data_IF_549221130278
#
_entry.id   IF_549221130278
#
_cell.length_a   1.000
_cell.length_b   1.000
_cell.length_c   1.000
_cell.angle_alpha   90.00
_cell.angle_beta   90.00
_cell.angle_gamma   90.00
#
_symmetry.space_group_name_H-M   'P 1'
#
loop_
_entity.id
_entity.type
_entity.pdbx_description
1 polymer ?
#
# COMPACT_ATOMS: atom_id res chain seq x y z
N UNK A 1 -1.47 20.90 -8.56
CA UNK A 1 -2.35 20.75 -7.18
C UNK A 1 -2.92 19.25 -7.21
N UNK A 2 -2.90 18.58 -6.14
CA UNK A 2 -3.44 16.93 -6.00
C UNK A 2 -5.11 17.14 -6.46
N UNK A 3 -5.17 16.67 -7.53
CA UNK A 3 -7.14 16.58 -7.49
C UNK A 3 -7.37 15.98 -6.33
N UNK A 4 -8.74 16.43 -6.00
CA UNK A 4 -9.67 15.22 -5.13
C UNK A 4 -9.57 14.19 -5.26
N UNK A 5 -9.41 13.33 -6.28
CA UNK A 5 -9.88 12.06 -6.80
C UNK A 5 -8.60 11.53 -6.20
N UNK A 6 -7.40 12.03 -6.81
CA UNK A 6 -6.00 11.41 -5.70
C UNK A 6 -5.87 11.13 -4.78
N UNK A 7 -5.94 12.32 -3.73
CA UNK A 7 -6.45 12.57 -2.41
C UNK A 7 -7.16 11.15 -1.70
N UNK A 8 -8.02 11.39 -2.00
CA UNK A 8 -9.33 10.52 -1.25
C UNK A 8 -9.07 8.52 -1.66
N UNK A 9 -8.68 8.78 -2.80
CA UNK A 9 -7.42 7.12 -3.63
C UNK A 9 -6.21 7.25 -2.40
N UNK A 10 -5.52 7.83 -2.31
CA UNK A 10 -4.08 7.78 -1.29
C UNK A 10 -4.33 7.60 -0.24
N UNK A 11 -5.43 7.88 0.48
CA UNK A 11 -5.97 8.30 2.11
C UNK A 11 -6.63 6.83 1.91
N UNK A 12 -7.08 5.81 0.89
CA UNK A 12 -7.85 5.16 1.39
C UNK A 12 -6.69 3.52 1.48
N UNK A 13 -5.31 3.65 0.80
CA UNK A 13 -4.65 2.81 0.45
C UNK A 13 -3.73 3.22 1.64
N UNK A 14 -3.24 4.27 2.05
CA UNK A 14 -2.54 4.71 2.96
C UNK A 14 -3.27 4.07 4.11
N UNK A 15 -4.99 4.51 4.88
CA UNK A 15 -5.24 3.77 5.80
C UNK A 15 -5.14 2.59 5.69
N UNK A 16 -5.44 1.77 4.91
CA UNK A 16 -6.09 0.84 5.03
C UNK A 16 -4.65 -0.27 4.90
N UNK A 17 -3.67 -0.26 4.06
CA UNK A 17 -2.74 -0.89 3.60
C UNK A 17 -1.17 -0.77 4.45
N UNK A 18 -0.68 1.06 4.23
CA UNK A 18 0.51 1.15 4.61
C UNK A 18 0.35 1.92 6.02
N UNK A 19 -0.52 2.44 6.84
CA UNK A 19 -0.53 2.92 8.47
C UNK A 19 -0.46 1.76 9.22
N UNK A 20 -1.46 0.48 9.08
CA UNK A 20 -1.46 -0.60 9.81
C UNK A 20 0.25 -0.99 9.61
N UNK A 21 1.12 -1.41 8.82
CA UNK A 21 2.50 -1.59 8.35
C UNK A 21 3.38 -1.02 9.46
N UNK A 22 3.04 0.44 9.27
CA UNK A 22 4.21 1.93 9.79
C UNK A 22 3.61 1.83 11.63
N UNK A 23 2.73 1.86 11.75
CA UNK A 23 2.31 1.49 13.44
C UNK A 23 2.17 -0.35 13.98
N UNK A 24 2.97 -1.03 13.21
CA UNK A 24 3.16 -2.07 13.83
C UNK A 24 4.28 -2.25 14.79
N UNK A 25 4.08 -3.03 16.14
CA UNK A 25 5.16 -2.58 16.75
C UNK A 25 6.13 -4.25 17.18
N UNK A 26 7.36 -3.97 17.56
CA UNK A 26 7.87 -5.28 17.69
C UNK A 26 8.38 -5.52 18.78
N UNK A 27 7.15 -5.30 19.62
CA UNK A 27 7.30 -6.14 21.28
C UNK A 27 6.11 -7.01 21.21
N UNK A 28 6.80 -8.49 21.73
CA UNK A 28 6.04 -9.74 21.75
C UNK A 28 6.63 -10.27 20.54
N UNK A 29 7.34 -10.03 19.18
CA UNK A 29 7.60 -10.82 18.29
C UNK A 29 9.17 -11.43 18.87
N UNK A 30 9.21 -12.31 17.93
CA UNK A 30 10.58 -13.05 17.54
C UNK A 30 11.74 -12.04 17.15
N UNK A 31 13.27 -12.39 17.30
CA UNK A 31 14.01 -11.30 16.53
C UNK A 31 13.66 -11.61 15.12
N UNK A 32 13.57 -13.24 14.33
CA UNK A 32 13.12 -12.96 12.90
C UNK A 32 12.06 -12.38 12.31
N UNK A 33 10.89 -11.91 13.79
CA UNK A 33 9.92 -11.30 13.02
C UNK A 33 10.26 -9.84 12.97
N UNK A 34 11.21 -9.42 14.30
CA UNK A 34 11.37 -7.86 14.53
C UNK A 34 12.30 -7.62 13.00
N UNK A 35 13.31 -8.09 12.58
CA UNK A 35 13.95 -8.14 11.32
C UNK A 35 12.84 -7.93 10.04
N UNK A 36 11.92 -8.75 9.67
CA UNK A 36 11.14 -8.60 8.94
C UNK A 36 10.21 -7.37 8.87
N UNK A 37 9.89 -7.15 10.34
CA UNK A 37 9.04 -6.10 10.73
C UNK A 37 9.88 -4.48 10.22
N UNK A 38 11.03 -4.46 10.41
CA UNK A 38 12.34 -3.82 9.95
C UNK A 38 11.74 -3.25 8.64
N UNK A 39 12.14 -4.61 8.14
CA UNK A 39 12.45 -4.80 6.48
C UNK A 39 11.22 -4.35 5.63
N UNK A 40 9.94 -4.85 5.83
CA UNK A 40 9.25 -4.03 5.70
C UNK A 40 8.13 -2.99 5.49
N UNK A 41 8.53 -2.23 6.72
CA UNK A 41 8.97 -1.08 7.06
C UNK A 41 8.76 0.17 6.55
N UNK A 42 10.46 -0.39 6.26
CA UNK A 42 11.28 0.34 5.38
C UNK A 42 10.98 0.30 3.86
N UNK A 43 10.37 -1.02 3.28
CA UNK A 43 9.88 -1.33 1.77
C UNK A 43 8.20 -0.20 2.19
N UNK A 44 7.50 -0.17 3.17
CA UNK A 44 6.09 0.48 2.92
C UNK A 44 6.42 2.19 3.12
N UNK A 45 7.92 2.87 3.42
CA UNK A 45 7.70 3.98 3.38
C UNK A 45 8.45 4.49 2.71
N UNK A 46 9.28 3.56 1.08
CA UNK A 46 9.50 3.87 0.41
C UNK A 46 8.15 3.84 -0.68
N UNK A 47 6.98 2.96 -0.59
CA UNK A 47 6.21 3.28 -1.23
C UNK A 47 5.27 4.25 -1.15
N UNK A 48 5.07 4.37 0.41
CA UNK A 48 4.03 5.69 0.60
C UNK A 48 4.74 6.84 0.11
N UNK A 49 6.39 7.19 0.16
CA UNK A 49 6.78 7.83 -0.88
C UNK A 49 6.49 7.62 -2.44
N UNK A 50 6.61 6.83 -2.86
CA UNK A 50 6.17 6.62 -4.28
C UNK A 50 4.64 7.37 -4.55
N UNK A 51 4.11 6.67 -3.90
CA UNK A 51 1.91 6.82 -4.02
C UNK A 51 2.03 8.31 -3.96
N UNK A 52 2.18 8.42 -3.21
CA UNK A 52 2.39 10.58 -2.70
C UNK A 52 3.25 11.35 -4.12
N UNK A 53 3.76 10.79 -4.57
CA UNK A 53 4.28 11.52 -5.60
C UNK A 53 4.15 11.55 -7.47
N UNK A 54 3.11 10.15 -7.46
CA UNK A 54 2.21 10.16 -8.95
C UNK A 54 1.54 11.62 -8.66
N UNK A 55 2.03 11.58 -10.01
CA UNK A 55 1.29 13.31 -10.86
C UNK A 55 -0.15 13.35 -10.71
N UNK A 56 -1.26 12.35 -10.92
CA UNK A 56 -2.31 12.24 -11.25
C UNK A 56 -3.49 10.86 -10.11
N UNK A 57 -4.55 11.07 -10.49
CA UNK A 57 -5.24 9.78 -9.96
C UNK A 57 -4.79 8.66 -10.57
N UNK A 58 -5.29 8.74 -12.21
CA UNK A 58 -5.39 8.18 -13.28
C UNK A 58 -3.54 7.62 -12.96
N UNK A 59 -2.72 7.99 -12.97
CA UNK A 59 -1.63 7.55 -12.55
C UNK A 59 -1.11 6.57 -11.32
N UNK A 60 -1.50 6.93 -10.39
CA UNK A 60 -1.68 6.29 -8.89
C UNK A 60 -2.50 4.94 -9.51
N UNK A 61 -3.90 5.08 -10.15
CA UNK A 61 -5.09 3.52 -10.12
C UNK A 61 -3.51 2.74 -11.08
N UNK A 62 -3.26 3.55 -12.46
CA UNK A 62 -2.29 2.77 -12.76
C UNK A 62 -1.21 2.07 -12.44
N UNK A 63 -0.51 2.41 -11.38
CA UNK A 63 0.96 2.06 -10.30
C UNK A 63 0.40 1.18 -9.63
N UNK A 64 -0.74 1.36 -8.93
CA UNK A 64 -1.30 0.27 -8.30
C UNK A 64 -1.66 -0.75 -8.85
N UNK A 65 -2.68 -0.76 -9.65
CA UNK A 65 -2.50 -2.38 -10.70
C UNK A 65 -1.49 -2.93 -11.06
N UNK A 66 -0.04 -1.92 -11.46
CA UNK A 66 1.23 -3.03 -11.82
C UNK A 66 1.91 -3.05 -10.46
N UNK A 67 1.24 -2.63 -9.32
CA UNK A 67 2.05 -3.04 -8.23
C UNK A 67 1.27 -4.06 -7.72
N UNK A 68 0.17 -4.73 -8.16
CA UNK A 68 -0.80 -5.67 -7.93
C UNK A 68 0.19 -7.15 -8.26
N UNK A 69 0.78 -7.19 -9.65
CA UNK A 69 1.28 -7.88 -10.42
C UNK A 69 2.94 -8.16 -10.37
N UNK A 70 3.26 -7.32 -9.57
CA UNK A 70 4.75 -7.06 -9.74
C UNK A 70 5.51 -8.07 -8.84
N UNK A 71 6.87 -9.10 -9.14
CA UNK A 71 7.17 -9.98 -8.36
C UNK A 71 7.76 -9.26 -7.15
N UNK A 72 7.92 -7.93 -7.05
CA UNK A 72 9.23 -7.50 -6.48
C UNK A 72 8.31 -7.22 -4.90
N UNK A 73 6.69 -6.62 -5.02
CA UNK A 73 5.57 -6.52 -4.46
C UNK A 73 5.11 -7.68 -3.74
N UNK A 74 4.78 -9.01 -4.50
CA UNK A 74 4.66 -10.21 -4.01
C UNK A 74 5.82 -11.16 -3.33
N UNK A 75 6.52 -10.25 -3.09
CA UNK A 75 7.60 -11.00 -1.75
C UNK A 75 7.63 -9.90 -0.86
N UNK A 76 7.56 -8.54 -0.65
CA UNK A 76 7.23 -7.71 0.49
C UNK A 76 5.48 -8.38 1.13
N UNK A 77 4.30 -8.41 0.13
CA UNK A 77 3.33 -8.92 0.58
C UNK A 77 3.26 -10.18 1.47
N UNK A 78 4.57 -11.39 1.11
CA UNK A 78 4.13 -12.55 1.17
C UNK A 78 4.80 -12.39 2.66
N UNK A 79 5.74 -11.75 3.05
CA UNK A 79 5.85 -11.14 4.59
C UNK A 79 5.48 -10.42 5.22
N UNK A 80 4.75 -9.47 4.88
CA UNK A 80 3.36 -8.78 5.09
C UNK A 80 2.42 -9.90 5.66
N UNK A 81 2.31 -10.95 5.08
CA UNK A 81 1.36 -11.68 5.63
C UNK A 81 1.72 -12.71 6.53
N UNK A 82 2.57 -12.98 6.46
CA UNK A 82 3.48 -14.02 7.34
C UNK A 82 3.34 -13.31 8.96
N UNK A 83 3.34 -11.95 8.86
CA UNK A 83 3.07 -10.95 9.88
C UNK A 83 1.76 -10.87 10.28
N UNK A 84 0.95 -10.92 9.81
CA UNK A 84 -0.41 -10.69 9.82
C UNK A 84 -1.10 -9.16 9.66
N UNK A 85 0.25 -8.45 8.57
CA UNK A 85 -0.28 -6.98 8.48
C UNK A 85 -0.86 -7.49 7.06
N UNK A 86 -1.91 -6.15 6.84
CA UNK A 86 -2.42 -5.94 5.40
C UNK A 86 -1.58 -5.51 4.36
N UNK A 87 -2.09 -5.93 2.83
CA UNK A 87 -1.26 -5.92 1.83
C UNK A 87 -2.05 -5.38 0.89
N UNK A 88 -1.83 -4.13 -0.55
CA UNK A 88 -2.33 -3.90 -1.13
C UNK A 88 -3.31 -4.62 -1.70
N UNK A 89 -2.89 -5.71 -1.88
CA UNK A 89 -3.74 -6.87 -2.57
C UNK A 89 -5.51 -6.89 -1.95
N UNK A 90 -5.08 -6.80 -0.59
CA UNK A 90 -5.95 -7.28 0.19
C UNK A 90 -7.14 -5.57 0.21
N UNK A 91 -7.03 -4.82 0.00
CA UNK A 91 -8.17 -3.85 -0.48
C UNK A 91 -8.24 -3.16 -1.65
N UNK A 92 -7.89 -4.49 -2.74
CA UNK A 92 -8.11 -4.14 -3.83
C UNK A 92 -9.44 -4.07 -4.72
N UNK A 93 -10.42 -4.78 -4.37
CA UNK A 93 -12.25 -4.26 -4.59
C UNK A 93 -12.42 -3.35 -3.89
N UNK A 94 -11.96 -2.85 -3.03
CA UNK A 94 -12.52 -1.58 -2.27
C UNK A 94 -11.42 -0.33 -2.65
N UNK A 95 -10.92 -0.27 -3.52
CA UNK A 95 -9.60 1.01 -4.45
C UNK A 95 -10.22 0.83 -5.53
N UNK A 96 -10.80 -0.53 -6.23
CA UNK A 96 -11.56 -0.35 -7.36
C UNK A 96 -12.67 0.34 -7.57
N UNK A 97 -13.22 -0.04 -7.11
CA UNK A 97 -14.58 0.34 -6.26
C UNK A 97 -14.49 2.17 -5.88
N UNK A 98 -13.85 2.88 -5.07
CA UNK A 98 -13.75 3.54 -4.92
C UNK A 98 -12.92 4.49 -6.26
N UNK A 99 -12.33 4.44 -6.80
CA UNK A 99 -11.83 4.58 -8.21
C UNK A 99 -13.11 5.33 -9.17
N UNK A 100 -13.87 3.57 -9.31
CA UNK A 100 -14.75 3.90 -10.15
C UNK A 100 -15.90 5.17 -9.94
N UNK A 101 -16.30 5.03 -8.68
CA UNK A 101 -17.16 6.27 -7.72
C UNK A 101 -16.54 7.13 -8.39
N UNK A 102 -15.00 7.72 -8.17
CA UNK A 102 -14.34 8.85 -8.55
C UNK A 102 -14.40 9.72 -9.79
N UNK A 103 -14.88 8.22 -10.90
CA UNK A 103 -14.88 9.02 -11.78
C UNK A 103 -13.60 8.67 -12.80
N UNK A 104 -12.43 7.89 -12.12
CA UNK A 104 -11.35 7.59 -12.69
C UNK A 104 -11.29 6.30 -13.00
N UNK A 105 -10.92 6.26 -14.77
CA UNK A 105 -10.76 5.25 -15.26
C UNK A 105 -9.21 5.03 -14.96
N UNK A 106 -8.82 3.54 -15.30
CA UNK A 106 -7.67 3.15 -15.95
C UNK A 106 -7.39 2.24 -17.14
#
# INVERSE_FOLDING_TARGET
MTSKSKRELLRLVERKAFDPVMRAKPQGRTEAEKKKLEHVQKATKAEIDRYRHYGSAEELVTNFKRDLDSTAAKKIHAELRSLHLPTIEDIRDEFERKASELGVAA
#
